data_IF_531255418929
#
_entry.id   IF_531255418929
#
_cell.length_a   1.000
_cell.length_b   1.000
_cell.length_c   1.000
_cell.angle_alpha   90.00
_cell.angle_beta   90.00
_cell.angle_gamma   90.00
#
_symmetry.space_group_name_H-M   'P 1'
#
loop_
_entity.id
_entity.type
_entity.pdbx_description
1 polymer ?
#
# COMPACT_ATOMS: atom_id res chain seq x y z
N UNK A 1 -7.31 3.47 21.37
CA UNK A 1 -7.48 1.79 20.65
C UNK A 1 -6.31 2.14 19.34
N UNK A 2 -4.91 1.45 18.84
CA UNK A 2 -4.70 1.54 17.50
C UNK A 2 -4.63 0.34 17.04
N UNK A 3 -5.56 0.73 15.93
CA UNK A 3 -6.51 -0.36 14.95
C UNK A 3 -5.72 -0.67 13.89
N UNK A 4 -5.14 -2.56 14.27
CA UNK A 4 -4.14 -3.12 13.23
C UNK A 4 -4.77 -3.02 11.69
N UNK A 5 -5.74 -2.73 11.16
CA UNK A 5 -5.66 -3.06 10.43
C UNK A 5 -5.35 -1.95 8.65
N UNK A 6 -4.99 -1.48 9.27
CA UNK A 6 -4.09 -0.09 8.58
C UNK A 6 -2.66 -0.11 9.06
N UNK A 7 -1.37 0.54 8.28
CA UNK A 7 -0.63 1.20 8.68
C UNK A 7 0.46 1.82 7.80
N UNK A 8 0.88 2.98 7.82
CA UNK A 8 1.40 4.26 7.08
C UNK A 8 3.33 3.18 6.85
N UNK A 9 2.98 2.97 5.90
CA UNK A 9 4.58 2.35 5.47
C UNK A 9 6.01 3.57 5.32
N UNK A 10 6.88 3.39 6.29
CA UNK A 10 8.23 4.29 6.67
C UNK A 10 8.69 4.45 5.53
N UNK A 11 8.97 5.69 5.57
CA UNK A 11 10.19 6.40 4.67
C UNK A 11 9.49 5.94 3.18
N UNK A 12 7.88 5.71 2.78
CA UNK A 12 7.27 6.14 1.65
C UNK A 12 6.71 6.94 1.79
N UNK A 13 6.60 7.79 0.35
CA UNK A 13 6.03 9.20 0.22
C UNK A 13 4.44 8.86 0.16
N UNK A 14 3.81 8.79 1.13
CA UNK A 14 2.61 8.62 1.16
C UNK A 14 1.85 7.49 0.91
N UNK A 15 2.48 5.97 0.92
CA UNK A 15 1.82 4.61 0.70
C UNK A 15 1.24 4.42 2.32
N UNK A 16 0.70 3.32 2.28
CA UNK A 16 0.06 2.59 3.04
C UNK A 16 -0.13 1.10 2.84
N UNK A 17 -0.08 0.52 4.02
CA UNK A 17 -0.66 -1.06 3.67
C UNK A 17 -2.14 -1.08 4.48
N UNK A 18 -2.64 -1.44 3.93
CA UNK A 18 -4.33 -2.80 4.84
C UNK A 18 -3.52 -4.05 5.21
N UNK A 19 -3.85 -4.44 6.54
CA UNK A 19 -3.36 -5.41 6.91
C UNK A 19 -4.98 -6.58 7.27
N UNK A 20 -5.00 -7.53 6.54
CA UNK A 20 -5.92 -8.56 6.51
C UNK A 20 -4.92 -10.14 6.99
N UNK A 21 -5.47 -10.61 8.33
CA UNK A 21 -4.69 -12.00 8.72
C UNK A 21 -5.68 -12.82 9.36
N UNK A 22 -6.11 -13.80 8.52
CA UNK A 22 -7.13 -15.12 8.70
C UNK A 22 -6.12 -16.44 8.46
N UNK A 23 -5.90 -16.87 9.92
CA UNK A 23 -5.08 -18.09 10.32
C UNK A 23 -3.88 -18.44 9.41
N UNK A 24 -3.51 -19.13 8.37
CA UNK A 24 -2.02 -18.88 7.90
C UNK A 24 -2.13 -18.33 6.83
N UNK A 25 -3.05 -17.36 6.29
CA UNK A 25 -3.43 -16.50 5.28
C UNK A 25 -3.34 -14.74 5.54
N UNK A 26 -1.80 -14.65 5.39
CA UNK A 26 -1.24 -13.28 5.57
C UNK A 26 -1.20 -12.19 3.60
N UNK A 27 -2.42 -11.43 4.26
CA UNK A 27 -2.75 -11.12 3.01
C UNK A 27 -2.31 -9.20 3.32
N UNK A 28 -1.38 -8.81 2.64
CA UNK A 28 -1.31 -7.03 2.78
C UNK A 28 -1.56 -6.48 1.45
N UNK A 29 -2.31 -5.05 1.29
CA UNK A 29 -2.76 -4.41 -0.20
C UNK A 29 -1.93 -3.14 0.48
N UNK A 30 -1.36 -2.51 -0.49
CA UNK A 30 -0.88 -1.24 -0.70
C UNK A 30 -1.76 -0.23 -1.53
N UNK A 31 -1.66 0.83 -0.74
CA UNK A 31 -2.59 1.85 -1.20
C UNK A 31 -1.84 3.34 -1.13
N UNK A 32 -2.68 4.31 -1.90
CA UNK A 32 -2.21 5.74 -1.37
C UNK A 32 -3.62 6.42 -1.86
N UNK A 33 -3.38 7.80 -1.68
CA UNK A 33 -4.75 8.92 -1.02
C UNK A 33 -4.11 9.61 -2.20
N UNK A 34 -4.97 10.03 -2.92
CA UNK A 34 -5.13 11.11 -3.95
C UNK A 34 -5.68 12.62 -3.45
N UNK A 35 -5.38 13.26 -3.01
CA UNK A 35 -5.27 14.81 -1.71
C UNK A 35 -6.66 15.35 -2.63
N UNK A 36 -6.20 15.45 -4.54
CA UNK A 36 -6.90 16.08 -4.58
C UNK A 36 -8.33 16.05 -5.37
N UNK A 37 -8.69 15.17 -5.24
CA UNK A 37 -10.06 14.03 -5.57
C UNK A 37 -10.44 12.93 -4.43
N UNK A 38 -10.12 13.13 -3.25
CA UNK A 38 -10.58 12.41 -2.10
C UNK A 38 -10.53 10.94 -2.20
N UNK A 39 -9.54 10.98 -3.30
CA UNK A 39 -9.49 9.09 -3.99
C UNK A 39 -8.59 8.30 -3.15
N UNK A 40 -8.71 6.89 -2.84
CA UNK A 40 -7.72 6.24 -2.35
C UNK A 40 -7.64 4.76 -3.42
N UNK A 41 -6.61 4.60 -4.12
CA UNK A 41 -6.12 4.05 -4.86
C UNK A 41 -5.41 2.55 -4.56
N UNK A 42 -6.11 1.61 -4.51
CA UNK A 42 -5.15 0.40 -4.29
C UNK A 42 -4.37 -0.07 -5.72
N UNK A 43 -3.07 -0.74 -5.11
CA UNK A 43 -1.75 -0.65 -6.13
C UNK A 43 -2.36 -2.53 -6.01
N UNK A 44 -2.09 -2.80 -5.04
CA UNK A 44 -2.03 -4.84 -5.66
C UNK A 44 -2.16 -5.33 -4.17
N UNK A 45 -2.65 -6.48 -3.71
CA UNK A 45 -2.37 -7.07 -2.79
C UNK A 45 -1.35 -8.15 -3.05
N UNK A 46 -0.86 -8.64 -2.10
CA UNK A 46 0.43 -9.75 -1.71
C UNK A 46 0.39 -10.56 -0.35
N UNK A 47 0.09 -11.85 -0.70
CA UNK A 47 0.52 -12.76 0.62
C UNK A 47 1.73 -12.56 1.09
N UNK A 48 1.86 -12.05 2.25
CA UNK A 48 3.05 -11.88 3.15
C UNK A 48 3.71 -13.14 3.47
N UNK A 49 4.68 -13.38 3.43
CA UNK A 49 5.76 -14.67 3.50
C UNK A 49 6.49 -14.06 4.56
N UNK A 50 6.86 -12.78 4.74
CA UNK A 50 7.55 -12.06 6.05
C UNK A 50 7.41 -11.44 6.81
N UNK A 51 8.21 -11.24 7.85
CA UNK A 51 7.80 -10.46 9.09
C UNK A 51 7.89 -9.20 8.84
N UNK A 52 8.32 -8.55 7.98
CA UNK A 52 8.16 -6.86 7.21
C UNK A 52 7.96 -6.93 5.71
N UNK A 53 7.46 -5.89 5.47
CA UNK A 53 6.77 -5.86 4.23
C UNK A 53 7.85 -5.52 2.93
N UNK A 54 8.07 -6.92 1.96
CA UNK A 54 8.78 -6.56 1.05
C UNK A 54 9.04 -5.86 0.09
N UNK A 55 10.85 -5.28 0.03
CA UNK A 55 10.76 -4.21 -0.56
C UNK A 55 10.35 -4.15 -1.93
N UNK A 56 10.74 -5.04 -2.64
CA UNK A 56 9.80 -5.51 -3.53
C UNK A 56 8.41 -4.57 -3.58
N UNK A 57 7.88 -4.81 -2.85
CA UNK A 57 6.24 -4.75 -3.13
C UNK A 57 6.15 -3.20 -3.20
N UNK A 58 7.09 -2.90 -2.07
CA UNK A 58 7.13 -1.35 -2.52
C UNK A 58 7.97 -0.29 -3.14
N UNK A 59 8.72 -1.21 -3.45
CA UNK A 59 9.20 -0.60 -4.91
C UNK A 59 8.20 -0.49 -6.22
N UNK A 60 7.48 -1.79 -6.42
CA UNK A 60 6.34 -1.89 -7.14
C UNK A 60 4.94 -0.89 -7.03
N UNK A 61 4.63 -0.83 -5.69
CA UNK A 61 3.94 0.21 -5.36
C UNK A 61 4.10 1.75 -5.76
N UNK A 62 5.86 1.88 -5.26
CA UNK A 62 6.11 3.51 -5.74
C UNK A 62 5.89 3.90 -7.25
N UNK A 63 6.60 2.58 -8.05
CA UNK A 63 6.26 2.65 -9.47
C UNK A 63 4.79 2.75 -10.31
N UNK A 64 3.94 2.01 -9.89
CA UNK A 64 2.41 1.92 -10.00
C UNK A 64 1.88 3.55 -9.63
N UNK A 65 2.00 3.90 -8.47
CA UNK A 65 1.69 4.98 -7.75
C UNK A 65 2.28 6.48 -9.07
N UNK A 66 3.72 6.46 -9.40
CA UNK A 66 4.21 7.18 -10.08
C UNK A 66 3.68 7.47 -11.55
N UNK A 67 3.56 5.80 -11.93
CA UNK A 67 2.76 6.33 -13.42
C UNK A 67 1.38 6.68 -13.30
N UNK A 68 0.45 6.11 -12.37
CA UNK A 68 -0.72 6.40 -12.83
C UNK A 68 -1.04 8.17 -12.38
N UNK A 69 0.24 8.78 -11.70
CA UNK A 69 -0.10 10.73 -11.21
C UNK A 69 0.62 11.33 -12.61
N UNK A 70 1.48 10.48 -13.25
CA UNK A 70 1.88 11.21 -14.30
C UNK A 70 0.80 10.78 -15.54
N UNK A 71 -0.01 9.65 -15.95
CA UNK A 71 -0.96 9.39 -17.20
C UNK A 71 -2.60 10.16 -16.24
N UNK A 72 -2.85 10.72 -15.37
CA UNK A 72 -4.15 11.82 -15.34
C UNK A 72 -3.97 12.81 -14.97
N UNK A 73 -2.59 13.59 -15.03
CA UNK A 73 -1.70 15.23 -14.20
C UNK A 73 -2.08 15.14 -13.19
N UNK A 74 -1.84 14.51 -12.46
CA UNK A 74 -2.23 14.70 -10.49
C UNK A 74 -0.63 14.89 -10.58
#
# INVERSE_FOLDING_TARGET
>A
MKMNWTKKLKSTDGLYEIRSSWHNNIQRIIYFKIETKYVYLITHGFTKKSQKTPLVEIKKAKKRRSEYLKNHDI
#
